data_IF_038053587645
#
_entry.id   IF_038053587645
#
_cell.length_a   1.000
_cell.length_b   1.000
_cell.length_c   1.000
_cell.angle_alpha   90.00
_cell.angle_beta   90.00
_cell.angle_gamma   90.00
#
_symmetry.space_group_name_H-M   'P 1'
#
loop_
_entity.id
_entity.type
_entity.pdbx_description
1 polymer ?
#
# COMPACT_ATOMS: atom_id res chain seq x y z
N UNK A 1 -3.36 -6.81 21.15
CA UNK A 1 -3.10 -5.21 21.46
C UNK A 1 -1.61 -4.95 21.56
N UNK A 2 -1.32 -5.63 22.55
CA UNK A 2 0.47 -5.66 22.13
C UNK A 2 1.31 -5.70 20.82
N UNK A 3 0.91 -6.72 19.72
CA UNK A 3 1.51 -6.83 18.56
C UNK A 3 1.41 -5.29 17.70
N UNK A 4 0.13 -4.71 17.57
CA UNK A 4 0.15 -3.34 17.04
C UNK A 4 0.73 -2.11 17.34
N UNK A 5 0.68 -2.12 18.84
CA UNK A 5 1.80 -0.97 19.88
C UNK A 5 3.44 -1.59 19.34
N UNK A 6 3.64 -2.73 19.38
CA UNK A 6 5.15 -3.29 18.59
C UNK A 6 5.24 -2.69 17.00
N UNK A 7 4.39 -2.94 16.46
CA UNK A 7 4.51 -2.26 14.71
C UNK A 7 4.43 -1.39 15.15
N UNK A 8 3.97 -0.11 15.81
CA UNK A 8 3.92 1.40 15.11
C UNK A 8 5.33 1.73 16.48
N UNK A 9 5.74 1.08 16.98
CA UNK A 9 7.54 0.91 17.67
C UNK A 9 8.26 1.03 16.53
N UNK A 10 8.13 -0.17 15.69
CA UNK A 10 8.85 -0.36 14.62
C UNK A 10 8.57 0.42 13.70
N UNK A 11 7.90 0.97 13.34
CA UNK A 11 7.67 2.06 12.57
C UNK A 11 7.63 3.32 12.49
N UNK A 12 7.68 3.78 14.44
CA UNK A 12 8.19 4.50 14.86
C UNK A 12 9.74 5.07 14.35
N UNK A 13 10.64 3.92 14.63
CA UNK A 13 12.22 4.00 15.10
C UNK A 13 12.42 3.88 12.89
N UNK A 14 11.73 2.88 12.52
CA UNK A 14 11.91 3.19 11.23
C UNK A 14 11.86 4.78 10.57
N UNK A 15 11.26 5.09 10.82
CA UNK A 15 10.77 6.80 10.47
C UNK A 15 11.71 7.78 11.16
N UNK A 16 12.42 6.99 12.42
CA UNK A 16 13.50 7.96 13.11
C UNK A 16 14.53 8.09 12.28
N UNK A 17 14.73 6.72 12.23
CA UNK A 17 16.25 6.31 10.71
C UNK A 17 15.67 6.93 9.47
N UNK A 18 14.95 6.96 9.13
CA UNK A 18 14.77 7.54 7.60
C UNK A 18 14.77 9.10 7.60
N UNK A 19 14.84 10.04 8.65
CA UNK A 19 15.07 11.31 8.90
C UNK A 19 15.94 11.56 9.55
N UNK A 20 16.85 10.78 10.01
CA UNK A 20 18.10 10.84 11.04
C UNK A 20 19.02 11.74 10.16
N UNK A 21 19.36 13.00 10.80
CA UNK A 21 20.75 13.52 9.97
C UNK A 21 21.91 13.23 9.82
N UNK A 22 22.01 11.65 10.36
CA UNK A 22 23.02 10.86 10.53
C UNK A 22 22.44 9.24 9.90
N UNK A 23 22.15 9.30 8.47
CA UNK A 23 21.39 7.99 7.77
C UNK A 23 22.41 7.06 8.44
N UNK A 24 22.06 5.33 8.46
CA UNK A 24 22.18 4.26 8.58
C UNK A 24 23.54 4.19 7.20
N UNK A 25 24.99 3.89 7.29
CA UNK A 25 26.03 3.84 6.20
C UNK A 25 26.85 2.36 5.98
N UNK A 26 25.43 1.16 7.11
CA UNK A 26 26.04 0.05 6.57
C UNK A 26 24.79 -0.96 7.03
N UNK A 27 24.95 -2.29 6.75
CA UNK A 27 23.53 -3.28 7.08
C UNK A 27 23.50 -3.54 8.68
N UNK A 28 24.76 -3.14 9.24
CA UNK A 28 24.99 -3.73 10.31
C UNK A 28 24.23 -2.92 11.30
N UNK A 29 24.21 -1.24 10.61
CA UNK A 29 23.50 -0.45 11.43
C UNK A 29 21.66 -0.47 10.88
N UNK A 30 21.39 -1.25 10.78
CA UNK A 30 19.82 -1.46 10.25
C UNK A 30 19.26 -3.12 10.95
N UNK A 31 20.21 -3.96 11.30
CA UNK A 31 20.29 -5.47 11.63
C UNK A 31 19.56 -5.51 12.56
N UNK A 32 19.49 -4.97 13.78
CA UNK A 32 18.68 -5.13 14.20
C UNK A 32 16.67 -4.71 14.43
N UNK A 33 16.94 -3.45 13.95
CA UNK A 33 15.45 -2.86 13.59
C UNK A 33 15.21 -4.16 12.46
N UNK A 34 15.44 -4.51 11.47
CA UNK A 34 15.60 -5.39 10.61
C UNK A 34 14.94 -6.92 11.56
N UNK A 35 15.95 -7.28 12.35
CA UNK A 35 14.95 -8.72 13.28
C UNK A 35 14.14 -8.35 13.82
N UNK A 36 14.17 -7.23 14.66
CA UNK A 36 13.04 -6.94 15.19
C UNK A 36 11.77 -6.97 14.22
N UNK A 37 11.77 -6.38 13.38
CA UNK A 37 10.68 -6.49 12.34
C UNK A 37 9.89 -7.88 11.87
N UNK A 38 11.10 -8.77 11.58
CA UNK A 38 10.83 -9.90 11.36
C UNK A 38 10.22 -11.18 11.98
N UNK A 39 10.71 -10.57 13.06
CA UNK A 39 10.61 -11.23 14.42
C UNK A 39 9.51 -10.83 15.04
N UNK A 40 8.56 -9.51 14.97
CA UNK A 40 7.60 -9.05 14.72
C UNK A 40 6.25 -9.59 14.03
N UNK A 41 6.62 -9.98 12.98
CA UNK A 41 5.82 -10.63 11.64
C UNK A 41 5.83 -12.09 12.29
N UNK A 42 6.76 -12.85 12.37
CA UNK A 42 6.24 -14.38 13.24
C UNK A 42 5.74 -14.51 13.73
N UNK A 43 5.20 -13.12 15.16
CA UNK A 43 4.45 -13.37 16.08
C UNK A 43 2.83 -12.73 15.58
N UNK A 44 3.22 -12.28 14.47
CA UNK A 44 1.98 -11.75 14.08
C UNK A 44 1.09 -13.20 13.54
N UNK A 45 1.98 -13.80 12.83
CA UNK A 45 1.51 -15.35 12.09
C UNK A 45 1.02 -16.52 13.39
N UNK A 46 1.70 -16.41 14.39
CA UNK A 46 1.87 -17.35 15.43
C UNK A 46 0.08 -16.76 16.34
N UNK A 47 -0.04 -15.11 16.47
CA UNK A 47 -0.92 -15.22 16.59
C UNK A 47 -2.46 -15.23 15.82
N UNK A 48 -2.31 -15.79 14.63
CA UNK A 48 -3.44 -15.73 13.72
C UNK A 48 -3.27 -17.11 13.89
N UNK A 49 -2.30 -17.91 13.75
CA UNK A 49 -2.39 -19.82 13.80
C UNK A 49 -2.89 -20.19 15.44
N UNK A 50 -2.93 -19.20 16.24
CA UNK A 50 -3.52 -19.82 17.54
C UNK A 50 -4.99 -18.96 18.02
N UNK A 51 -5.72 -18.56 17.35
CA UNK A 51 -6.74 -17.69 17.76
C UNK A 51 -8.09 -18.96 17.91
N UNK A 52 -8.74 -18.69 18.93
CA UNK A 52 -9.72 -19.17 19.69
C UNK A 52 -10.87 -19.47 18.14
N UNK A 53 -11.41 -20.73 18.82
CA UNK A 53 -12.81 -21.02 17.43
C UNK A 53 -13.74 -19.53 17.25
N UNK A 54 -13.49 -19.33 18.50
CA UNK A 54 -15.10 -18.46 18.51
C UNK A 54 -13.90 -16.53 18.16
N UNK A 55 -12.79 -16.47 17.35
CA UNK A 55 -12.30 -15.52 16.57
C UNK A 55 -12.50 -15.72 15.06
N UNK A 56 -12.40 -17.08 14.62
CA UNK A 56 -12.00 -17.54 13.09
C UNK A 56 -13.59 -17.00 12.54
N UNK A 57 -12.98 -16.56 11.50
CA UNK A 57 -14.03 -16.05 9.67
C UNK A 57 -14.24 -17.44 9.30
N UNK A 58 -15.36 -17.45 8.62
CA UNK A 58 -15.63 -18.62 7.85
C UNK A 58 -15.31 -17.78 6.21
N UNK A 59 -14.64 -19.01 5.72
CA UNK A 59 -13.72 -18.37 4.38
C UNK A 59 -14.57 -19.72 3.09
N UNK A 60 -15.36 -18.62 1.89
CA UNK A 60 -16.00 -19.38 0.93
C UNK A 60 -15.01 -19.18 0.03
N UNK A 61 -14.83 -19.74 -1.23
CA UNK A 61 -14.50 -19.21 -2.59
C UNK A 61 -15.16 -18.71 -3.46
N UNK A 62 -14.84 -17.52 -3.84
CA UNK A 62 -15.82 -16.37 -5.05
C UNK A 62 -16.13 -17.37 -5.77
N UNK A 63 -17.07 -18.32 -6.16
CA UNK A 63 -17.28 -18.91 -7.07
C UNK A 63 -19.15 -18.13 -7.40
N UNK A 64 -19.62 -18.00 -8.66
CA UNK A 64 -20.84 -17.65 -9.38
C UNK A 64 -21.72 -17.75 -8.33
N UNK A 65 -21.85 -19.53 -7.58
CA UNK A 65 -22.70 -20.00 -6.50
C UNK A 65 -22.49 -19.11 -5.52
N UNK A 66 -21.14 -18.98 -4.90
CA UNK A 66 -21.48 -18.22 -3.17
C UNK A 66 -21.64 -16.34 -3.84
N UNK A 67 -21.55 -16.18 -5.08
CA UNK A 67 -21.98 -14.44 -5.57
C UNK A 67 -23.34 -14.37 -5.54
N UNK A 68 -23.96 -15.38 -5.67
CA UNK A 68 -25.11 -15.11 -5.61
C UNK A 68 -26.44 -15.02 -4.95
N UNK A 69 -25.38 -16.06 -3.37
CA UNK A 69 -25.92 -15.74 -2.20
C UNK A 69 -26.13 -13.93 -1.32
N UNK A 70 -25.40 -12.94 -2.29
CA UNK A 70 -25.74 -11.72 -2.19
C UNK A 70 -26.65 -11.12 -3.04
N UNK A 71 -26.61 -9.65 -2.97
CA UNK A 71 -27.61 -8.75 -2.96
C UNK A 71 -26.74 -8.32 -4.72
N UNK A 72 -27.45 -8.11 -5.62
CA UNK A 72 -26.99 -7.67 -7.03
C UNK A 72 -25.69 -6.64 -7.08
N UNK A 73 -26.18 -5.37 -6.12
CA UNK A 73 -25.48 -4.50 -5.52
C UNK A 73 -24.13 -5.36 -5.28
N UNK A 74 -23.55 -5.98 -4.17
CA UNK A 74 -22.61 -6.46 -3.51
C UNK A 74 -21.87 -7.56 -4.51
N UNK A 75 -22.90 -8.23 -5.43
CA UNK A 75 -22.20 -8.65 -6.80
C UNK A 75 -21.74 -8.18 -7.65
N UNK A 76 -21.78 -7.00 -7.85
CA UNK A 76 -21.25 -5.69 -9.18
C UNK A 76 -20.61 -5.20 -8.65
N UNK A 77 -20.69 -4.60 -6.90
CA UNK A 77 -19.98 -3.71 -6.63
C UNK A 77 -18.27 -4.13 -6.22
N UNK A 78 -18.54 -6.21 -5.44
CA UNK A 78 -17.37 -6.51 -4.55
C UNK A 78 -16.86 -7.43 -5.05
N UNK A 79 -17.78 -8.67 -5.75
CA UNK A 79 -17.48 -10.01 -6.13
C UNK A 79 -17.26 -10.26 -7.57
N UNK A 80 -17.92 -9.47 -8.21
CA UNK A 80 -18.17 -9.81 -9.91
C UNK A 80 -16.87 -8.68 -10.89
N UNK A 81 -16.32 -7.72 -10.28
CA UNK A 81 -15.49 -7.17 -10.73
C UNK A 81 -13.83 -7.50 -10.97
N UNK A 82 -12.80 -7.10 -12.10
CA UNK A 82 -11.67 -7.41 -11.82
C UNK A 82 -10.85 -6.59 -10.67
N UNK A 83 -10.15 -7.44 -10.30
CA UNK A 83 -9.37 -7.37 -8.48
C UNK A 83 -10.04 -7.86 -7.74
N UNK A 84 -11.56 -8.40 -7.90
CA UNK A 84 -11.91 -9.09 -6.50
C UNK A 84 -11.44 -10.40 -6.17
N UNK A 85 -11.11 -9.82 -4.84
CA UNK A 85 -10.94 -11.04 -4.38
C UNK A 85 -10.92 -13.00 -4.36
N UNK A 86 -10.41 -13.57 -4.88
CA UNK A 86 -10.42 -15.33 -4.67
C UNK A 86 -11.63 -15.65 -3.61
N UNK A 87 -11.68 -15.20 -2.70
CA UNK A 87 -12.19 -15.79 -1.59
C UNK A 87 -13.11 -14.48 -0.91
N UNK A 88 -14.27 -15.09 -0.06
CA UNK A 88 -15.14 -14.67 0.82
C UNK A 88 -15.22 -14.99 2.18
N UNK A 89 -14.72 -13.88 2.91
CA UNK A 89 -14.63 -13.79 4.74
C UNK A 89 -15.80 -13.19 5.32
N UNK A 90 -16.41 -14.21 5.76
CA UNK A 90 -17.74 -13.91 6.59
C UNK A 90 -17.14 -13.52 8.45
N UNK A 91 -18.14 -12.52 8.68
CA UNK A 91 -17.53 -12.87 10.49
C UNK A 91 -19.23 -12.07 10.67
N UNK A 92 -19.64 -12.63 12.06
CA UNK A 92 -20.73 -12.92 13.04
C UNK A 92 -20.73 -11.48 13.66
N UNK A 93 -19.69 -10.60 13.79
CA UNK A 93 -19.98 -9.01 14.13
C UNK A 93 -19.13 -8.17 13.26
N UNK A 94 -19.24 -6.83 13.46
CA UNK A 94 -18.92 -5.46 12.93
C UNK A 94 -17.32 -5.42 13.49
N UNK A 95 -17.31 -5.35 15.20
CA UNK A 95 -16.17 -5.73 15.91
C UNK A 95 -15.68 -7.01 15.65
N UNK A 96 -15.74 -7.75 15.07
CA UNK A 96 -14.62 -8.94 14.68
C UNK A 96 -13.89 -8.09 13.83
N UNK A 97 -15.16 -8.05 12.30
CA UNK A 97 -14.71 -6.98 11.36
C UNK A 97 -13.36 -6.28 11.14
N UNK A 98 -13.86 -5.56 12.07
CA UNK A 98 -12.83 -4.32 12.27
C UNK A 98 -11.87 -4.58 13.40
N UNK A 99 -11.65 -5.63 14.02
CA UNK A 99 -10.31 -5.86 14.78
C UNK A 99 -9.33 -6.56 13.75
N UNK A 100 -10.01 -7.36 12.79
CA UNK A 100 -9.22 -8.18 11.83
C UNK A 100 -9.03 -7.24 10.80
N UNK A 101 -9.19 -6.25 10.51
CA UNK A 101 -8.80 -5.41 9.82
C UNK A 101 -7.57 -4.45 10.44
N UNK A 102 -7.77 -3.58 11.38
CA UNK A 102 -7.02 -3.19 11.90
C UNK A 102 -5.59 -4.19 12.40
N UNK A 103 -5.71 -5.44 12.39
CA UNK A 103 -4.43 -6.52 12.82
C UNK A 103 -3.64 -6.67 11.22
N UNK A 104 -4.57 -7.04 10.35
CA UNK A 104 -3.73 -7.02 8.69
C UNK A 104 -3.56 -5.40 8.31
N UNK A 105 -4.28 -4.59 8.66
CA UNK A 105 -3.62 -3.69 8.32
C UNK A 105 -2.03 -3.13 8.86
N UNK A 106 -1.91 -3.28 10.22
CA UNK A 106 -0.70 -2.94 11.00
C UNK A 106 0.45 -3.93 10.52
N UNK A 107 -0.12 -5.03 9.90
CA UNK A 107 0.97 -6.29 9.88
C UNK A 107 1.19 -5.77 7.96
N UNK A 108 0.54 -5.02 7.23
CA UNK A 108 0.66 -4.52 6.21
C UNK A 108 1.80 -3.82 5.99
N UNK A 109 2.16 -2.87 7.19
CA UNK A 109 2.38 -1.91 7.50
C UNK A 109 3.87 -2.10 7.75
N UNK A 110 3.91 -3.29 8.93
CA UNK A 110 4.95 -3.88 9.13
C UNK A 110 6.37 -4.51 8.01
N UNK A 111 5.09 -4.95 7.31
CA UNK A 111 6.10 -5.72 5.98
C UNK A 111 6.41 -4.42 4.74
N UNK A 112 5.54 -3.63 4.44
CA UNK A 112 6.25 -2.61 3.86
C UNK A 112 7.18 -2.25 4.34
N UNK A 113 7.55 -1.88 6.00
CA UNK A 113 8.25 -1.05 6.27
C UNK A 113 9.45 -2.39 5.98
N UNK A 114 9.55 -3.34 6.74
CA UNK A 114 10.60 -4.54 6.19
C UNK A 114 11.03 -4.43 5.00
N UNK A 115 10.50 -4.44 3.88
CA UNK A 115 11.02 -4.32 2.92
C UNK A 115 11.58 -3.23 2.00
N UNK A 116 11.41 -2.17 2.77
CA UNK A 116 12.18 -0.72 2.65
C UNK A 116 13.48 -0.91 3.35
N UNK A 117 13.36 -1.38 4.51
CA UNK A 117 14.73 -1.42 5.15
C UNK A 117 15.42 -2.54 4.82
N UNK A 118 15.21 -3.31 4.28
CA UNK A 118 15.82 -4.53 3.39
C UNK A 118 16.25 -3.91 2.18
N UNK A 119 15.30 -3.35 1.50
CA UNK A 119 15.76 -2.14 0.46
C UNK A 119 17.12 -1.58 0.39
N UNK A 120 17.37 -0.70 1.46
CA UNK A 120 18.34 0.36 1.92
C UNK A 120 19.05 -0.87 2.45
N UNK A 121 19.36 -2.10 2.96
CA UNK A 121 20.38 -2.63 3.27
C UNK A 121 21.15 -3.62 1.90
N UNK A 122 19.72 -3.74 0.71
CA UNK A 122 20.95 -4.22 -0.49
C UNK A 122 21.63 -3.44 -1.14
N UNK A 123 21.45 -2.27 -0.52
CA UNK A 123 22.43 -0.98 -1.39
C UNK A 123 23.30 -0.61 -0.62
N UNK A 124 23.21 -1.30 0.56
CA UNK A 124 25.08 -0.99 1.42
C UNK A 124 25.71 -2.44 0.93
N UNK A 125 27.38 -2.32 0.77
CA UNK A 125 28.23 -2.90 1.05
C UNK A 125 27.78 -4.29 1.37
N UNK A 126 28.20 -5.49 0.78
CA UNK A 126 27.91 -6.89 1.49
C UNK A 126 29.86 -6.64 2.65
N UNK A 127 29.27 -6.86 4.19
CA UNK A 127 30.14 -6.21 5.28
C UNK A 127 31.57 -8.05 4.90
N UNK A 128 32.74 -7.13 5.09
CA UNK A 128 33.61 -8.03 4.39
C UNK A 128 33.95 -9.15 5.49
N UNK A 129 34.18 -10.46 4.74
CA UNK A 129 34.38 -11.64 5.82
C UNK A 129 36.05 -10.83 6.64
N UNK A 130 36.03 -11.60 7.97
CA UNK A 130 37.83 -11.31 8.23
C UNK A 130 38.45 -12.26 7.85
N UNK A 131 39.19 -11.81 6.62
CA UNK A 131 40.60 -12.51 6.91
C UNK A 131 40.59 -13.15 7.94
N UNK A 132 40.81 -14.57 8.08
CA UNK A 132 41.51 -15.37 8.94
C UNK A 132 42.55 -15.85 8.77
N UNK A 133 43.81 -15.32 9.56
CA UNK A 133 45.21 -14.91 9.12
C UNK A 133 45.31 -16.87 9.53
N UNK A 134 45.89 -17.12 8.75
CA UNK A 134 46.50 -18.66 9.10
C UNK A 134 47.15 -18.85 10.22
N UNK A 135 46.67 -18.60 11.64
CA UNK A 135 46.76 -18.80 12.86
C UNK A 135 46.01 -19.79 13.82
N UNK A 136 46.22 -20.37 14.97
CA UNK A 136 45.40 -21.17 15.20
C UNK A 136 44.15 -20.91 15.87
N UNK A 137 42.77 -21.32 15.65
CA UNK A 137 41.63 -20.78 15.84
C UNK A 137 41.41 -20.17 17.63
N UNK A 138 41.32 -18.66 17.39
CA UNK A 138 40.89 -18.14 19.08
C UNK A 138 39.56 -18.77 18.91
N UNK A 139 39.26 -19.36 20.28
CA UNK A 139 38.08 -19.85 21.04
C UNK A 139 37.40 -18.56 21.68
N UNK A 140 36.23 -18.00 20.92
CA UNK A 140 35.21 -17.29 21.71
C UNK A 140 34.27 -16.60 20.07
N UNK A 141 33.23 -17.07 20.18
CA UNK A 141 32.20 -16.35 19.67
C UNK A 141 31.84 -15.10 18.82
N UNK A 142 32.25 -15.26 18.10
CA UNK A 142 32.52 -13.91 17.54
C UNK A 142 31.50 -14.10 16.18
N UNK A 143 31.23 -14.90 15.45
CA UNK A 143 31.49 -15.28 13.62
C UNK A 143 30.04 -15.95 13.30
N UNK A 144 29.18 -15.00 13.06
CA UNK A 144 27.47 -15.60 12.39
C UNK A 144 27.13 -14.76 12.13
N UNK A 145 27.44 -12.93 12.23
CA UNK A 145 26.14 -12.21 11.42
C UNK A 145 26.66 -11.82 10.11
N UNK A 146 28.16 -12.34 9.56
CA UNK A 146 28.04 -11.99 7.89
C UNK A 146 27.52 -12.86 7.06
N UNK A 147 27.25 -13.94 7.89
CA UNK A 147 26.22 -14.90 6.62
C UNK A 147 24.76 -14.75 6.99
N UNK A 148 24.03 -13.91 8.17
CA UNK A 148 22.63 -13.52 8.03
C UNK A 148 22.48 -12.08 7.17
N UNK A 149 23.64 -11.01 7.12
CA UNK A 149 23.51 -9.69 6.44
C UNK A 149 24.33 -9.96 4.84
N UNK A 150 24.58 -11.48 4.02
CA UNK A 150 24.69 -11.31 2.70
C UNK A 150 24.00 -10.75 1.93
N UNK A 151 24.10 -11.00 0.64
CA UNK A 151 23.51 -10.79 -0.29
C UNK A 151 21.93 -11.72 -0.64
N UNK A 152 22.39 -12.90 -0.97
CA UNK A 152 21.62 -13.84 -0.77
C UNK A 152 20.79 -13.96 0.42
N UNK A 153 20.85 -13.47 1.45
CA UNK A 153 20.00 -14.01 2.56
C UNK A 153 18.97 -13.03 2.62
N UNK A 154 19.59 -11.66 2.24
CA UNK A 154 18.61 -10.32 1.87
C UNK A 154 17.71 -10.70 0.98
N UNK A 155 18.15 -11.46 -0.19
CA UNK A 155 17.16 -11.45 -0.99
C UNK A 155 16.54 -12.48 -0.69
N UNK A 156 16.64 -13.30 0.05
CA UNK A 156 15.74 -14.21 -0.01
C UNK A 156 14.53 -13.84 1.22
N UNK A 157 15.03 -13.06 2.49
CA UNK A 157 14.07 -12.69 3.30
C UNK A 157 13.26 -11.72 2.29
N UNK A 158 13.84 -10.65 1.40
CA UNK A 158 13.14 -9.63 0.39
C UNK A 158 11.74 -10.56 -0.10
N UNK A 159 12.01 -11.59 -0.65
CA UNK A 159 11.31 -12.71 -1.73
C UNK A 159 10.21 -13.08 -0.70
N UNK A 160 10.68 -14.19 0.50
CA UNK A 160 9.53 -14.47 1.56
C UNK A 160 8.70 -13.26 2.02
N UNK A 161 9.41 -11.85 2.58
CA UNK A 161 8.41 -10.87 3.01
C UNK A 161 7.64 -10.43 2.07
N UNK A 162 7.70 -10.31 0.33
CA UNK A 162 7.20 -9.96 -0.70
C UNK A 162 6.29 -10.89 -0.76
N UNK A 163 6.28 -12.03 -0.55
CA UNK A 163 4.71 -12.89 -0.50
C UNK A 163 4.04 -12.91 0.66
N UNK A 164 4.70 -12.68 1.95
CA UNK A 164 3.94 -12.65 2.93
C UNK A 164 2.81 -11.57 3.05
N UNK A 165 3.37 -9.92 2.39
CA UNK A 165 2.81 -9.09 2.21
C UNK A 165 1.82 -9.08 1.01
N UNK A 166 1.72 -10.09 0.05
CA UNK A 166 0.66 -10.32 -0.91
C UNK A 166 -0.16 -11.21 -0.30
N UNK A 167 -0.17 -12.02 0.46
CA UNK A 167 -0.84 -13.01 1.21
C UNK A 167 -1.87 -12.28 2.41
N UNK A 168 -1.28 -11.32 2.92
CA UNK A 168 -2.12 -10.20 3.39
C UNK A 168 -2.83 -9.69 3.34
N UNK A 169 -2.31 -8.59 1.78
CA UNK A 169 -2.83 -7.54 1.01
C UNK A 169 -4.37 -8.45 0.55
N UNK A 170 -4.20 -9.94 -0.03
CA UNK A 170 -5.70 -10.66 -0.58
C UNK A 170 -6.63 -11.29 0.55
N UNK A 171 -5.86 -11.29 1.89
CA UNK A 171 -6.56 -12.16 2.88
C UNK A 171 -7.64 -10.28 3.50
N UNK A 172 -7.05 -9.35 3.16
CA UNK A 172 -7.41 -8.24 3.61
C UNK A 172 -8.81 -8.23 2.38
N UNK A 173 -8.72 -8.08 1.29
CA UNK A 173 -8.95 -7.84 0.19
C UNK A 173 -10.87 -8.83 0.85
N UNK A 174 -10.17 -10.12 0.99
CA UNK A 174 -11.19 -11.49 0.90
C UNK A 174 -12.02 -10.89 2.31
N UNK A 175 -11.42 -10.24 3.19
CA UNK A 175 -12.76 -9.54 4.47
C UNK A 175 -13.09 -8.32 4.08
N UNK A 176 -13.21 -7.33 3.28
CA UNK A 176 -13.63 -6.24 3.05
C UNK A 176 -15.33 -6.24 2.86
N UNK A 177 -16.08 -7.06 2.16
CA UNK A 177 -17.07 -7.72 2.16
C UNK A 177 -17.54 -7.89 3.25
N UNK A 178 -17.15 -8.67 4.94
CA UNK A 178 -17.85 -8.63 5.88
C UNK A 178 -18.30 -7.77 6.46
N UNK A 179 -17.46 -6.31 6.03
CA UNK A 179 -17.88 -5.29 6.74
C UNK A 179 -18.98 -4.43 6.46
N UNK A 180 -19.18 -4.67 5.05
CA UNK A 180 -20.64 -4.14 4.49
C UNK A 180 -21.72 -4.60 4.72
N UNK A 181 -21.50 -6.31 5.34
CA UNK A 181 -22.79 -7.25 4.77
C UNK A 181 -22.85 -7.84 6.43
N UNK A 182 -21.95 -7.66 7.69
CA UNK A 182 -22.19 -8.13 8.99
C UNK A 182 -23.41 -7.35 9.40
N UNK A 183 -24.52 -8.01 9.55
CA UNK A 183 -25.78 -7.45 10.67
C UNK A 183 -25.54 -6.46 11.68
N UNK A 184 -26.03 -5.55 12.11
CA UNK A 184 -25.40 -4.65 13.27
C UNK A 184 -27.31 -4.38 14.35
N UNK A 185 -26.73 -4.69 15.00
CA UNK A 185 -27.91 -4.97 16.06
C UNK A 185 -28.93 -3.61 16.28
N UNK A 186 -30.05 -3.75 15.90
CA UNK A 186 -31.36 -2.93 15.39
C UNK A 186 -30.94 -2.02 14.56
N UNK A 187 -30.43 -1.96 13.27
CA UNK A 187 -30.45 -2.12 12.22
C UNK A 187 -30.95 -2.96 10.86
N UNK A 188 -31.14 -2.05 10.37
CA UNK A 188 -31.86 -2.85 8.92
C UNK A 188 -29.94 -3.02 7.67
N UNK A 189 -30.64 -4.41 7.28
CA UNK A 189 -29.60 -4.44 6.14
C UNK A 189 -29.45 -3.35 5.01
N UNK A 190 -30.82 -2.78 4.89
CA UNK A 190 -30.96 -1.54 3.79
C UNK A 190 -30.59 -0.09 4.70
N UNK A 191 -30.25 0.31 6.06
CA UNK A 191 -29.59 0.96 6.44
C UNK A 191 -27.95 1.58 6.10
N UNK A 192 -27.86 2.69 5.68
CA UNK A 192 -27.14 3.92 5.42
C UNK A 192 -25.89 3.54 6.94
N UNK A 193 -24.88 3.15 6.83
CA UNK A 193 -24.09 2.64 8.18
C UNK A 193 -22.84 3.37 7.79
N UNK A 194 -22.81 4.80 8.31
CA UNK A 194 -21.18 5.79 7.80
C UNK A 194 -20.26 4.72 8.60
N UNK A 195 -20.76 4.04 9.55
CA UNK A 195 -19.69 3.29 10.35
C UNK A 195 -18.70 2.33 9.44
N UNK A 196 -19.51 1.68 8.90
CA UNK A 196 -18.84 0.49 7.92
C UNK A 196 -17.57 1.57 6.94
N UNK A 197 -18.09 2.76 6.35
CA UNK A 197 -17.19 2.99 5.12
C UNK A 197 -16.14 3.64 6.44
N UNK A 198 -16.53 4.11 7.45
CA UNK A 198 -15.36 4.65 8.46
C UNK A 198 -13.87 3.48 8.98
N UNK A 199 -14.85 2.21 9.12
CA UNK A 199 -14.06 1.28 9.41
C UNK A 199 -13.10 0.60 8.75
N UNK A 200 -13.41 0.68 6.61
CA UNK A 200 -13.38 0.33 6.11
C UNK A 200 -11.70 1.71 5.40
N UNK A 201 -12.14 2.61 5.51
CA UNK A 201 -11.89 3.38 5.11
C UNK A 201 -9.94 3.35 5.25
N UNK A 202 -9.40 2.96 6.09
CA UNK A 202 -8.21 3.15 6.81
C UNK A 202 -7.82 1.81 6.27
N UNK A 203 -8.59 0.22 6.32
CA UNK A 203 -7.79 -0.22 5.29
C UNK A 203 -7.64 -0.81 3.92
N UNK A 204 -8.22 0.05 2.96
CA UNK A 204 -9.22 0.40 1.79
C UNK A 204 -7.23 1.02 1.45
N UNK A 205 -7.28 2.41 2.23
CA UNK A 205 -6.03 3.41 1.66
C UNK A 205 -5.38 3.02 1.91
N UNK A 206 -5.01 2.10 3.08
CA UNK A 206 -3.24 1.77 2.78
C UNK A 206 -3.30 0.50 2.02
N UNK A 207 -3.92 -0.29 1.59
CA UNK A 207 -3.62 -1.33 0.70
C UNK A 207 -3.37 -0.54 -0.65
N UNK A 208 -4.02 0.50 -1.18
CA UNK A 208 -4.09 1.03 -1.86
C UNK A 208 -2.22 2.23 -2.30
N UNK A 209 -2.23 2.24 -1.19
CA UNK A 209 -0.99 3.40 -0.97
C UNK A 209 0.86 2.12 -0.99
N UNK A 210 0.46 1.00 -0.68
CA UNK A 210 1.26 -0.16 -0.66
C UNK A 210 1.42 -0.37 -2.12
N UNK A 211 0.21 -0.56 -2.57
CA UNK A 211 -0.03 -0.99 -4.26
C UNK A 211 0.78 -0.01 -5.08
N UNK A 212 0.70 0.87 -4.95
CA UNK A 212 0.89 2.34 -5.73
C UNK A 212 2.54 2.38 -5.53
N UNK A 213 3.05 1.89 -4.38
CA UNK A 213 4.42 1.98 -4.12
C UNK A 213 5.34 1.06 -4.94
N UNK A 214 4.59 0.01 -5.57
CA UNK A 214 5.96 -1.03 -6.31
C UNK A 214 6.25 -2.14 -5.93
N UNK A 215 6.23 -1.69 -4.63
CA UNK A 215 6.67 -3.05 -3.14
C UNK A 215 6.23 -4.52 -3.82
N UNK A 216 4.86 -4.51 -4.41
CA UNK A 216 3.73 -5.60 -4.75
C UNK A 216 4.31 -5.99 -6.63
N UNK A 217 4.86 -7.26 -6.78
CA UNK A 217 4.99 -7.65 -8.04
C UNK A 217 3.72 -7.70 -9.00
N UNK A 218 3.62 -6.90 -10.34
CA UNK A 218 2.32 -7.09 -11.24
C UNK A 218 2.01 -8.38 -11.30
N UNK A 219 1.96 -9.07 -11.78
CA UNK A 219 1.15 -10.32 -12.76
C UNK A 219 1.15 -9.78 -14.26
N UNK A 220 0.71 -8.97 -14.36
CA UNK A 220 0.80 -8.00 -15.72
C UNK A 220 1.55 -7.18 -16.25
N UNK A 221 2.49 -6.74 -15.61
CA UNK A 221 3.71 -6.01 -15.62
C UNK A 221 4.39 -7.01 -16.76
N UNK A 222 5.09 -6.24 -18.11
CA UNK A 222 5.27 -6.24 -19.33
C UNK A 222 6.54 -6.66 -18.04
N UNK A 223 7.02 -8.10 -18.83
CA UNK A 223 8.35 -8.81 -18.35
C UNK A 223 9.12 -7.98 -19.10
N UNK A 224 10.35 -7.42 -17.95
CA UNK A 224 11.29 -6.55 -18.48
C UNK A 224 12.15 -7.62 -19.86
N UNK A 225 12.88 -7.08 -20.61
CA UNK A 225 13.40 -7.70 -21.37
C UNK A 225 14.49 -8.98 -20.53
N UNK A 226 14.96 -10.11 -20.79
CA UNK A 226 16.22 -10.07 -19.93
C UNK A 226 17.67 -9.36 -20.50
N UNK A 227 18.38 -8.90 -18.95
CA UNK A 227 19.66 -8.01 -18.93
C UNK A 227 20.17 -8.78 -20.17
N UNK A 228 20.32 -8.20 -21.61
CA UNK A 228 20.97 -8.65 -22.84
C UNK A 228 22.38 -8.18 -22.37
N UNK A 229 23.45 -8.99 -21.68
CA UNK A 229 24.96 -9.18 -22.07
C UNK A 229 25.26 -7.65 -22.91
N UNK A 230 25.85 -7.03 -22.22
CA UNK A 230 26.96 -5.63 -22.78
C UNK A 230 27.44 -6.33 -24.38
N UNK A 231 26.87 -5.36 -24.92
CA UNK A 231 28.41 -5.01 -25.98
C UNK A 231 27.04 -3.89 -27.12
N UNK A 232 28.31 -2.54 -26.75
CA UNK A 232 27.73 -1.49 -27.11
C UNK A 232 27.47 -1.13 -28.55
N UNK A 233 27.10 -0.67 -28.89
CA UNK A 233 26.53 0.87 -30.41
C UNK A 233 25.52 1.59 -30.81
N UNK A 234 25.84 2.65 -30.50
CA UNK A 234 25.30 3.81 -31.57
C UNK A 234 23.79 4.41 -30.81
N UNK A 235 23.39 5.58 -30.79
CA UNK A 235 22.45 6.04 -30.59
C UNK A 235 21.81 6.82 -32.14
N UNK A 236 20.60 6.86 -32.09
CA UNK A 236 20.26 7.86 -33.04
C UNK A 236 19.24 8.98 -32.17
N UNK A 237 19.38 10.24 -32.17
CA UNK A 237 19.51 10.92 -33.28
C UNK A 237 17.99 11.41 -32.67
N UNK A 238 17.65 12.97 -32.67
CA UNK A 238 17.12 14.29 -32.27
C UNK A 238 15.93 13.97 -33.25
N UNK A 239 14.58 14.34 -32.73
CA UNK A 239 13.49 15.08 -33.49
C UNK A 239 12.54 16.19 -32.96
N UNK A 240 12.43 17.12 -33.61
CA UNK A 240 12.00 18.17 -33.06
C UNK A 240 10.03 18.13 -32.66
N UNK A 241 10.15 19.12 -31.64
CA UNK A 241 8.64 19.00 -31.47
C UNK A 241 8.04 21.04 -31.99
N UNK A 242 7.13 20.90 -32.52
CA UNK A 242 6.80 22.40 -32.70
C UNK A 242 6.03 22.65 -31.85
N UNK A 243 6.05 24.09 -31.18
CA UNK A 243 5.86 25.13 -30.09
C UNK A 243 3.97 25.44 -31.21
N UNK A 244 2.80 25.54 -30.13
CA UNK A 244 2.34 26.52 -30.55
C UNK A 244 1.52 27.46 -29.44
N UNK A 245 1.78 28.71 -29.47
CA UNK A 245 1.37 29.92 -28.46
C UNK A 245 -0.13 30.04 -28.97
N UNK A 246 -0.41 31.02 -27.73
CA UNK A 246 -1.45 31.64 -27.71
C UNK A 246 -3.12 31.24 -26.44
N UNK A 247 -3.83 31.93 -26.12
CA UNK A 247 -3.32 32.97 -25.08
C UNK A 247 -5.30 33.51 -24.41
N UNK A 248 -5.07 33.87 -23.44
CA UNK A 248 -6.20 34.42 -22.59
C UNK A 248 -7.18 33.98 -21.64
N UNK A 249 -6.96 33.84 -20.36
CA UNK A 249 -8.32 34.45 -19.92
C UNK A 249 -8.31 35.58 -19.52
N UNK A 250 -9.19 36.51 -18.56
CA UNK A 250 -10.39 36.06 -18.47
C UNK A 250 -11.73 37.02 -18.29
N UNK A 251 -12.74 36.42 -17.60
CA UNK A 251 -13.86 37.52 -17.87
C UNK A 251 -15.28 36.71 -16.06
N UNK A 252 -15.08 37.82 -15.36
CA UNK A 252 -15.99 37.19 -14.55
C UNK A 252 -17.26 38.05 -14.21
N UNK A 253 -18.19 37.73 -13.87
CA UNK A 253 -19.18 38.29 -13.51
C UNK A 253 -20.24 38.00 -12.71
N UNK A 254 -20.33 38.66 -11.75
CA UNK A 254 -21.26 38.14 -10.30
C UNK A 254 -22.66 38.20 -10.63
N UNK A 255 -23.54 37.42 -9.48
CA UNK A 255 -25.26 37.49 -9.33
C UNK A 255 -25.33 36.96 -8.15
N UNK A 256 -25.60 38.01 -7.50
CA UNK A 256 -26.08 37.58 -5.85
C UNK A 256 -27.39 37.97 -5.83
N UNK A 257 -28.41 37.22 -5.17
CA UNK A 257 -29.57 37.44 -5.20
C UNK A 257 -29.60 36.93 -3.37
N UNK A 258 -30.60 37.74 -2.98
CA UNK A 258 -30.63 37.53 -1.68
C UNK A 258 -32.12 36.70 -1.12
N UNK A 259 -32.69 35.72 -0.38
CA UNK A 259 -34.17 35.23 0.03
C UNK A 259 -33.83 34.81 1.71
N UNK A 260 -34.70 35.42 1.94
CA UNK A 260 -35.32 35.18 3.96
C UNK A 260 -35.74 33.94 4.36
N UNK A 261 -35.69 33.19 4.81
CA UNK A 261 -36.72 32.63 6.09
C UNK A 261 -36.07 31.60 6.94
N UNK A 262 -36.38 32.18 8.01
CA UNK A 262 -37.39 31.52 9.69
C UNK A 262 -35.93 29.93 9.91
N UNK A 263 -35.81 30.32 11.82
CA UNK A 263 -35.39 29.55 12.02
C UNK A 263 -35.99 29.02 12.74
N UNK A 264 -35.01 27.45 12.89
CA UNK A 264 -35.29 26.47 13.80
C UNK A 264 -34.48 25.63 13.87
N UNK A 265 -34.01 25.16 15.04
CA UNK A 265 -32.74 25.04 15.76
C UNK A 265 -32.44 23.04 15.19
N UNK A 266 -31.28 23.14 15.23
CA UNK A 266 -30.65 22.04 14.85
C UNK A 266 -29.02 22.21 14.94
N UNK A 267 -28.32 22.17 16.27
CA UNK A 267 -27.14 21.87 16.58
C UNK A 267 -26.22 21.03 16.46
N UNK A 268 -26.60 20.89 14.89
CA UNK A 268 -25.63 19.34 14.19
C UNK A 268 -24.14 19.70 13.75
N UNK A 269 -22.70 20.20 14.44
CA UNK A 269 -21.82 20.17 14.02
C UNK A 269 -21.80 20.02 12.39
N UNK A 270 -21.71 21.72 12.16
CA UNK A 270 -21.46 21.97 10.42
C UNK A 270 -20.27 21.09 10.48
N UNK A 271 -19.91 20.27 9.68
CA UNK A 271 -18.70 19.66 8.95
C UNK A 271 -18.03 21.43 8.38
N UNK A 272 -16.81 21.87 8.28
CA UNK A 272 -15.87 22.74 7.52
C UNK A 272 -16.05 22.41 6.70
N UNK A 273 -16.36 23.52 5.76
CA UNK A 273 -16.74 23.73 4.33
C UNK A 273 -15.07 23.49 3.75
N UNK A 274 -15.19 22.10 2.72
CA UNK A 274 -13.32 22.02 2.79
C UNK A 274 -13.26 22.88 1.21
N UNK A 275 -13.10 23.77 0.71
CA UNK A 275 -12.68 24.72 -0.51
C UNK A 275 -11.69 23.81 -1.00
N UNK A 276 -10.87 23.21 -0.22
CA UNK A 276 -9.52 22.59 -0.79
C UNK A 276 -9.77 21.53 -2.13
N UNK A 277 -11.15 20.47 -2.24
CA UNK A 277 -11.44 19.72 -3.13
C UNK A 277 -10.99 20.43 -4.47
N UNK A 278 -11.86 21.38 -4.57
CA UNK A 278 -11.40 22.30 -6.16
C UNK A 278 -10.08 22.56 -6.07
N UNK A 279 -8.79 22.35 -5.33
CA UNK A 279 -7.48 23.07 -5.90
C UNK A 279 -6.94 21.65 -6.08
N UNK A 280 -7.39 20.49 -5.70
CA UNK A 280 -7.14 19.08 -6.11
C UNK A 280 -5.85 18.68 -7.75
N UNK A 281 -5.33 19.00 -7.96
CA UNK A 281 -4.65 18.65 -9.22
C UNK A 281 -4.21 16.88 -9.47
N UNK A 282 -5.22 16.30 -10.30
CA UNK A 282 -4.85 15.34 -10.35
C UNK A 282 -3.47 15.32 -10.97
N UNK A 283 -2.86 13.54 -10.72
CA UNK A 283 -1.46 13.11 -11.13
C UNK A 283 -1.67 13.01 -12.70
N UNK A 284 -0.93 13.78 -13.76
CA UNK A 284 -0.87 13.79 -14.74
C UNK A 284 -0.07 12.62 -15.34
N UNK A 285 -0.84 11.52 -15.71
CA UNK A 285 -0.07 10.11 -16.46
C UNK A 285 1.36 9.90 -17.04
N UNK A 286 1.73 11.21 -17.34
CA UNK A 286 3.31 11.64 -18.07
C UNK A 286 3.94 12.19 -17.03
N UNK A 287 5.43 11.66 -16.83
CA UNK A 287 6.81 12.45 -15.76
C UNK A 287 6.60 11.91 -14.80
N UNK A 288 6.54 10.49 -14.47
CA UNK A 288 7.56 9.40 -13.54
C UNK A 288 8.55 8.76 -14.38
N UNK A 289 9.15 9.13 -15.47
CA UNK A 289 10.88 8.27 -15.75
C UNK A 289 11.35 9.31 -15.29
N UNK A 290 11.69 8.94 -13.93
CA UNK A 290 12.99 9.64 -13.33
C UNK A 290 13.72 8.51 -13.55
N UNK A 291 14.88 8.99 -14.85
CA UNK A 291 16.05 8.54 -15.26
C UNK A 291 17.55 8.54 -14.58
N UNK A 292 17.12 7.35 -13.29
CA UNK A 292 18.36 7.49 -12.22
C UNK A 292 19.59 6.61 -13.04
N UNK A 293 19.85 7.20 -14.21
CA UNK A 293 21.24 6.63 -14.57
C UNK A 293 22.00 6.59 -13.73
N UNK A 294 22.64 5.61 -12.82
CA UNK A 294 24.20 5.01 -12.77
C UNK A 294 25.30 5.63 -12.21
N UNK A 295 25.30 5.67 -10.82
CA UNK A 295 26.49 5.87 -10.50
C UNK A 295 26.25 4.80 -8.73
N UNK A 296 27.15 4.47 -8.05
CA UNK A 296 27.30 4.01 -6.86
C UNK A 296 27.66 5.21 -5.91
N UNK A 297 27.33 6.35 -5.38
CA UNK A 297 27.34 7.07 -4.29
C UNK A 297 27.87 6.37 -3.40
N UNK A 298 28.93 6.57 -2.43
CA UNK A 298 29.31 5.65 -1.32
C UNK A 298 28.36 6.42 -0.24
N UNK A 299 27.37 7.62 -0.48
CA UNK A 299 26.75 8.32 0.49
C UNK A 299 25.48 7.65 0.46
N UNK A 300 25.08 7.23 1.45
CA UNK A 300 23.12 7.80 1.35
C UNK A 300 22.49 8.99 1.25
N UNK A 301 21.75 8.68 0.26
CA UNK A 301 20.96 9.37 -0.06
C UNK A 301 20.33 10.29 1.23
N UNK A 302 20.19 11.58 1.57
CA UNK A 302 20.09 12.48 2.52
C UNK A 302 18.61 12.63 2.27
N UNK A 303 17.78 13.06 3.20
CA UNK A 303 16.12 12.99 3.54
C UNK A 303 15.77 14.21 3.15
N UNK A 304 14.93 14.24 2.37
CA UNK A 304 14.40 15.49 1.51
C UNK A 304 13.00 16.18 2.26
N UNK A 305 12.87 16.75 3.34
CA UNK A 305 11.95 17.26 3.80
C UNK A 305 11.14 17.65 2.56
N UNK A 306 11.03 18.25 1.63
CA UNK A 306 10.28 18.64 0.65
C UNK A 306 9.88 18.23 -0.15
N UNK A 307 9.89 16.85 -0.47
CA UNK A 307 9.96 15.49 -1.64
C UNK A 307 8.17 15.38 -1.20
N UNK A 308 8.03 15.21 -2.39
CA UNK A 308 5.87 15.13 -2.36
C UNK A 308 6.22 13.54 -2.10
N UNK A 309 5.02 13.84 -1.51
CA UNK A 309 4.40 12.71 -0.38
C UNK A 309 3.71 12.00 -1.82
N UNK A 310 4.59 10.38 -1.84
CA UNK A 310 3.80 9.82 -2.90
C UNK A 310 2.48 8.69 -2.88
N UNK A 311 1.64 8.79 -1.73
CA UNK A 311 0.08 9.03 -1.18
C UNK A 311 -0.34 9.18 -0.29
N UNK A 312 -1.45 9.79 -0.10
CA UNK A 312 -2.24 10.60 0.84
C UNK A 312 -2.21 9.68 2.35
N UNK A 313 -2.43 8.16 1.88
CA UNK A 313 -2.17 7.10 3.35
C UNK A 313 -0.61 6.56 3.32
N UNK A 314 0.17 7.42 3.11
CA UNK A 314 1.58 7.17 3.41
C UNK A 314 1.83 8.40 4.12
N UNK A 315 2.42 8.47 5.60
CA UNK A 315 2.91 9.47 6.18
C UNK A 315 4.19 10.00 5.35
N UNK A 316 5.31 9.62 4.56
CA UNK A 316 6.39 10.01 4.78
C UNK A 316 6.31 10.58 3.22
N UNK A 317 7.23 11.46 3.17
CA UNK A 317 8.14 12.18 2.13
C UNK A 317 9.05 10.66 1.32
N UNK A 318 9.02 10.62 0.02
CA UNK A 318 9.38 9.66 -1.05
C UNK A 318 10.67 9.55 -0.30
N UNK A 319 11.75 8.42 -0.14
CA UNK A 319 12.83 8.20 -0.22
C UNK A 319 13.45 7.24 -1.45
N UNK A 320 14.55 7.69 -2.04
CA UNK A 320 14.84 6.98 -3.49
C UNK A 320 14.94 5.45 -2.94
N UNK A 321 15.67 5.16 -2.04
CA UNK A 321 15.86 3.89 -1.45
C UNK A 321 14.48 3.04 -1.02
N UNK A 322 13.37 3.41 -0.90
CA UNK A 322 12.01 2.92 -0.66
C UNK A 322 11.40 2.19 -1.52
N UNK A 323 11.77 2.85 -2.53
CA UNK A 323 11.47 1.88 -4.02
C UNK A 323 11.75 0.57 -4.70
N UNK A 324 11.02 -0.27 -5.21
CA UNK A 324 11.58 -1.68 -5.34
C UNK A 324 12.96 -1.20 -6.73
N UNK A 325 14.07 -2.23 -6.78
CA UNK A 325 14.85 -2.31 -7.77
C UNK A 325 15.25 -3.68 -8.39
N UNK A 326 15.64 -4.47 -9.34
CA UNK A 326 15.85 -5.10 -9.93
C UNK A 326 16.75 -6.26 -8.65
N UNK A 327 16.23 -6.79 -8.39
CA UNK A 327 17.54 -7.93 -7.63
C UNK A 327 17.36 -9.67 -8.42
N UNK A 328 18.42 -10.05 -8.10
CA UNK A 328 18.34 -11.01 -9.23
C UNK A 328 18.80 -12.43 -8.48
N UNK A 329 17.26 -12.64 -8.24
CA UNK A 329 16.91 -13.51 -7.48
C UNK A 329 17.05 -14.95 -8.13
N UNK A 330 17.22 -14.87 -9.65
CA UNK A 330 17.40 -16.65 -10.82
C UNK A 330 18.57 -16.50 -10.58
N UNK A 331 19.90 -15.42 -10.41
CA UNK A 331 20.90 -15.79 -10.47
C UNK A 331 21.14 -16.49 -8.98
N UNK A 332 20.94 -16.11 -8.06
CA UNK A 332 21.00 -17.09 -6.52
C UNK A 332 20.35 -18.19 -6.50
N UNK A 333 19.10 -18.37 -7.79
CA UNK A 333 18.20 -19.78 -7.26
C UNK A 333 17.37 -19.33 -6.13
N UNK A 334 16.76 -17.79 -5.96
CA UNK A 334 15.98 -17.74 -5.36
C UNK A 334 14.77 -17.80 -6.19
N UNK A 335 13.39 -18.61 -5.17
CA UNK A 335 12.37 -18.35 -6.08
C UNK A 335 11.63 -16.85 -6.30
N UNK A 336 10.91 -17.20 -6.98
CA UNK A 336 10.20 -15.67 -7.40
C UNK A 336 8.93 -15.12 -6.56
N UNK A 337 8.96 -14.36 -5.99
CA UNK A 337 7.62 -13.89 -4.99
C UNK A 337 6.45 -13.83 -5.43
N UNK A 338 5.32 -14.32 -4.68
CA UNK A 338 3.90 -14.60 -5.24
C UNK A 338 3.84 -12.57 -6.02
N UNK A 339 2.71 -13.08 -7.39
CA UNK A 339 2.58 -11.68 -7.84
C UNK A 339 0.67 -11.43 -7.48
N UNK A 340 0.35 -10.49 -7.71
CA UNK A 340 -0.90 -9.75 -7.73
C UNK A 340 -1.64 -9.31 -9.11
N UNK A 341 -2.85 -9.05 -9.92
CA UNK A 341 -2.98 -8.30 -10.62
C UNK A 341 -3.52 -6.98 -9.85
N UNK A 342 -2.03 -6.06 -9.46
CA UNK A 342 -2.29 -4.84 -8.28
C UNK A 342 -3.48 -3.96 -9.41
N UNK A 343 -3.24 -3.56 -10.53
CA UNK A 343 -4.15 -2.60 -11.07
C UNK A 343 -5.65 -2.77 -11.03
N UNK A 344 -5.79 -4.46 -11.55
CA UNK A 344 -7.09 -4.39 -11.08
C UNK A 344 -7.70 -4.34 -9.50
N UNK A 345 -6.95 -4.83 -8.42
CA UNK A 345 -7.26 -4.56 -7.25
C UNK A 345 -7.18 -3.10 -6.41
N UNK A 346 -6.12 -2.44 -7.40
CA UNK A 346 -6.03 -1.04 -6.89
C UNK A 346 -7.69 0.04 -7.27
N UNK A 347 -8.22 -0.80 -8.88
CA UNK A 347 -9.55 -0.19 -9.31
C UNK A 347 -10.77 -0.94 -8.48
N UNK A 348 -10.54 -2.20 -8.22
CA UNK A 348 -11.50 -2.04 -7.10
C UNK A 348 -11.27 -1.53 -5.98
N UNK A 349 -10.45 -1.07 -5.11
CA UNK A 349 -10.06 -0.61 -3.94
C UNK A 349 -10.81 0.36 -4.39
N UNK A 350 -10.87 1.44 -5.36
CA UNK A 350 -11.41 3.10 -5.39
C UNK A 350 -12.46 2.98 -6.38
N UNK A 351 -13.22 1.96 -6.01
CA UNK A 351 -14.53 1.42 -6.74
C UNK A 351 -14.99 1.36 -4.87
N UNK A 352 -14.79 0.82 -4.38
CA UNK A 352 -15.09 0.93 -2.97
C UNK A 352 -14.76 1.90 -1.96
N UNK A 353 -13.74 2.92 -2.24
CA UNK A 353 -13.66 3.85 -1.50
C UNK A 353 -14.67 4.93 -2.37
N UNK A 354 -14.75 5.15 -3.85
CA UNK A 354 -15.88 6.02 -3.82
C UNK A 354 -17.31 5.50 -3.53
N UNK A 355 -17.96 4.61 -3.19
CA UNK A 355 -19.09 4.08 -2.40
C UNK A 355 -18.87 4.17 -1.35
N UNK A 356 -18.11 4.14 -0.90
CA UNK A 356 -18.24 4.52 0.72
C UNK A 356 -18.07 6.43 0.92
N UNK A 357 -17.98 7.03 0.07
CA UNK A 357 -18.13 8.66 0.19
C UNK A 357 -19.56 8.94 -0.22
N UNK A 358 -19.74 8.41 -1.40
CA UNK A 358 -21.06 8.45 -2.48
C UNK A 358 -22.22 7.77 -1.50
N UNK A 359 -22.20 6.83 -1.21
CA UNK A 359 -23.56 5.99 -0.02
C UNK A 359 -22.83 6.23 1.29
N UNK A 360 -21.99 6.17 2.00
CA UNK A 360 -21.92 5.94 2.58
C UNK A 360 -21.50 7.34 3.68
N UNK A 361 -21.41 8.17 2.51
CA UNK A 361 -20.73 9.91 3.64
C UNK A 361 -19.71 10.34 3.90
N UNK A 362 -18.83 9.18 3.85
CA UNK A 362 -17.55 9.87 4.52
C UNK A 362 -16.89 10.24 3.28
N UNK A 363 -17.06 11.79 2.80
CA UNK A 363 -16.31 12.33 2.07
C UNK A 363 -14.62 12.30 1.62
N UNK A 364 -14.29 11.94 2.99
CA UNK A 364 -12.55 11.65 3.00
C UNK A 364 -11.71 10.73 1.68
N UNK A 365 -13.01 9.54 1.70
CA UNK A 365 -12.96 8.57 0.41
C UNK A 365 -13.05 8.96 -0.53
N UNK A 366 -13.00 10.11 -0.91
CA UNK A 366 -13.09 10.56 -2.55
C UNK A 366 -11.80 10.83 -2.83
N UNK A 367 -10.91 11.09 -1.91
CA UNK A 367 -9.71 11.60 -2.22
C UNK A 367 -8.47 10.75 -2.88
N UNK A 368 -9.10 9.56 -2.56
CA UNK A 368 -7.53 8.66 -3.28
C UNK A 368 -8.65 8.63 -4.91
N UNK A 369 -9.33 7.87 -4.61
CA UNK A 369 -9.71 8.04 -6.58
C UNK A 369 -9.61 9.59 -7.51
N UNK A 370 -9.74 10.73 -6.44
CA UNK A 370 -9.51 11.75 -7.56
C UNK A 370 -7.62 11.86 -7.55
N UNK A 371 -6.88 11.46 -6.38
CA UNK A 371 -5.75 11.82 -6.78
C UNK A 371 -4.85 11.00 -7.28
N UNK A 372 -4.81 9.37 -7.25
CA UNK A 372 -5.11 8.21 -7.69
C UNK A 372 -5.40 8.53 -9.03
N UNK A 373 -6.17 9.23 -9.95
CA UNK A 373 -6.38 9.10 -11.54
C UNK A 373 -7.94 8.15 -11.64
N UNK A 374 -8.96 7.44 -10.91
CA UNK A 374 -9.53 6.17 -11.12
C UNK A 374 -10.63 7.27 -10.98
N UNK A 375 -11.17 8.41 -10.90
CA UNK A 375 -12.37 8.89 -10.90
C UNK A 375 -13.45 8.53 -12.23
N UNK A 376 -12.56 9.11 -13.27
CA UNK A 376 -13.31 8.77 -14.61
C UNK A 376 -13.59 7.35 -15.27
N UNK A 377 -13.03 5.84 -14.19
CA UNK A 377 -13.46 4.80 -14.59
C UNK A 377 -14.46 4.58 -13.13
N UNK A 378 -14.14 4.84 -12.01
CA UNK A 378 -15.03 3.76 -10.88
C UNK A 378 -16.10 4.86 -10.89
N UNK A 379 -15.99 6.29 -10.86
CA UNK A 379 -17.66 7.08 -10.80
C UNK A 379 -18.95 6.51 -11.60
N UNK A 380 -18.82 6.26 -12.86
CA UNK A 380 -19.86 5.77 -13.65
C UNK A 380 -20.32 4.12 -13.49
N UNK A 381 -19.17 3.61 -13.28
CA UNK A 381 -19.41 1.97 -12.87
C UNK A 381 -19.78 2.22 -11.36
N UNK A 382 -19.84 3.23 -10.23
CA UNK A 382 -20.63 2.72 -9.11
C UNK A 382 -21.97 3.16 -8.92
N UNK A 383 -21.89 4.43 -9.99
CA UNK A 383 -23.08 5.16 -10.25
C UNK A 383 -24.35 4.88 -10.43
N UNK A 384 -23.64 3.83 -11.68
CA UNK A 384 -24.81 2.97 -12.65
C UNK A 384 -25.16 1.90 -11.63
N UNK A 385 -24.44 1.18 -11.07
CA UNK A 385 -24.56 -0.14 -9.79
C UNK A 385 -25.98 0.65 -8.84
N UNK A 386 -25.40 1.84 -8.21
CA UNK A 386 -26.55 2.07 -7.80
C UNK A 386 -27.87 3.21 -8.66
N UNK A 387 -27.86 3.09 -9.41
CA UNK A 387 -29.42 3.29 -10.18
C UNK A 387 -29.29 5.03 -10.11
N UNK A 388 -28.13 6.06 -10.41
CA UNK A 388 -28.14 7.20 -10.40
C UNK A 388 -27.33 7.48 -11.85
#
# INVERSE_FOLDING_TARGET
MSLIWKEAMVHAKWHEVKQSPNPPTSRLALYELMQNALQLDIAFQGWESSITPAWRYEMLPNTPEVRRTYSKKWQELFLGCRGAPPEVHSYPTMKRCWIWGFYRTSRIFLLRDTLEILNWMLRFPEPSVPFVPMGPPPTAQGQSISAGLSDRNLCLLHSVTTTHLVDVIEKNCSAMIGSFTVPIHLKSFDDLCGMRGYISLWPLGVMDSVLSSGLVPDSNAASSPPASSYTSTSSPAYSHSPQTLHQMSPGSSDGRSSGTQAANHDSYATAPQFTELASIIPKSEGDQTSSAGSSPSNSTPVYDHTAKKGHIFDSNPAHPWDHPFNLPLFEMGIAEPRQLDVMGIREWINRLLYYIASDLGVKKALYVPLTEGYMSTVKPAVDHILGR
#
